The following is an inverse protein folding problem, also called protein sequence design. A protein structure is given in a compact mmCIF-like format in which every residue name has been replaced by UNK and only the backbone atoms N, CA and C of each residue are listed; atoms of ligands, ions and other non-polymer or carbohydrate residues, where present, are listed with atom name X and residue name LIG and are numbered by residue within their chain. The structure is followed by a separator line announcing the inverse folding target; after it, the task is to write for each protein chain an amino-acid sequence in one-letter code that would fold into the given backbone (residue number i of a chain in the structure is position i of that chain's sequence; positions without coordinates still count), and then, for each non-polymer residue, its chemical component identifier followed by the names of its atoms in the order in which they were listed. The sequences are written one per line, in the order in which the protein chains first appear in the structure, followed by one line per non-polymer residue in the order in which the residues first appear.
data_IF_997564168507
#
_entry.id   IF_997564168507
#
_cell.length_a   1.000
_cell.length_b   1.000
_cell.length_c   1.000
_cell.angle_alpha   90.00
_cell.angle_beta   90.00
_cell.angle_gamma   90.00
#
_symmetry.space_group_name_H-M   'P 1'
#
loop_
_entity.id
_entity.type
_entity.pdbx_description
1 polymer ?
#
# COMPACT_ATOMS: atom_id res chain seq x y z
N UNK A 1 29.26 29.44 18.34
CA UNK A 1 27.58 29.93 18.07
C UNK A 1 27.02 28.71 17.46
N UNK A 2 26.62 27.27 18.30
CA UNK A 2 26.23 26.66 16.96
C UNK A 2 24.51 27.09 16.49
N UNK A 3 24.27 27.37 15.48
CA UNK A 3 23.07 28.19 14.59
C UNK A 3 22.61 26.82 14.71
N UNK A 4 20.78 26.82 15.22
CA UNK A 4 20.23 25.78 15.67
C UNK A 4 19.77 25.03 14.28
N UNK A 5 20.15 23.88 14.02
CA UNK A 5 19.19 23.13 12.99
C UNK A 5 17.79 23.69 13.32
N UNK A 6 17.25 23.69 12.12
CA UNK A 6 16.15 24.36 12.11
C UNK A 6 14.98 22.70 11.98
N UNK A 7 14.64 22.03 13.41
CA UNK A 7 13.72 21.23 13.40
C UNK A 7 13.27 21.11 12.78
N UNK A 8 13.52 20.57 11.62
CA UNK A 8 12.13 20.28 10.49
C UNK A 8 10.85 19.64 11.01
N UNK A 9 10.04 20.06 10.52
CA UNK A 9 8.67 19.81 11.09
C UNK A 9 8.27 18.76 10.24
N UNK A 10 7.67 18.00 10.82
CA UNK A 10 7.25 16.95 10.07
C UNK A 10 6.11 17.05 9.36
N UNK A 11 6.24 18.28 8.08
CA UNK A 11 5.25 18.56 7.32
C UNK A 11 4.48 17.34 6.97
N UNK A 12 3.61 17.77 6.53
CA UNK A 12 2.24 16.73 6.28
C UNK A 12 2.56 16.40 4.39
N UNK A 13 2.54 14.60 4.34
CA UNK A 13 3.17 14.79 3.00
C UNK A 13 2.88 15.31 1.76
N UNK A 14 3.21 15.45 1.06
CA UNK A 14 2.13 16.05 -0.45
C UNK A 14 0.82 15.46 -0.36
N UNK A 15 -0.01 16.11 -1.25
CA UNK A 15 -1.73 15.48 -1.76
C UNK A 15 -1.51 14.63 -2.20
N UNK A 16 -0.09 14.35 -3.46
CA UNK A 16 -0.41 12.53 -3.84
C UNK A 16 -0.13 11.82 -3.38
N UNK A 17 1.16 11.83 -2.52
CA UNK A 17 1.26 10.63 -1.35
C UNK A 17 0.22 10.40 -0.66
N UNK A 18 -0.89 11.33 0.37
CA UNK A 18 -1.64 11.44 1.05
C UNK A 18 -2.87 10.39 -0.03
N UNK A 19 -3.28 10.72 -1.22
CA UNK A 19 -4.08 9.99 -2.06
C UNK A 19 -3.26 8.36 -2.50
N UNK A 20 -1.86 8.26 -2.33
CA UNK A 20 -1.41 7.15 -2.23
C UNK A 20 -1.63 5.87 -1.22
N UNK A 21 -1.71 6.78 0.29
CA UNK A 21 -2.05 5.90 1.14
C UNK A 21 -3.12 5.81 0.96
N UNK A 22 -4.33 6.55 1.23
CA UNK A 22 -5.69 5.81 1.27
C UNK A 22 -6.28 5.30 0.61
N UNK A 23 -5.41 5.04 -1.05
CA UNK A 23 -5.93 3.85 -1.67
C UNK A 23 -5.18 2.37 -1.48
N UNK A 24 -4.21 3.01 -0.70
CA UNK A 24 -3.53 1.52 0.14
C UNK A 24 -4.14 1.39 1.20
N UNK A 25 -4.51 1.96 2.09
CA UNK A 25 -5.72 1.78 3.07
C UNK A 25 -7.02 1.04 3.05
N UNK A 26 -7.61 1.87 1.80
CA UNK A 26 -8.53 1.08 1.36
C UNK A 26 -8.85 -0.57 0.90
N UNK A 27 -7.07 -0.61 0.38
CA UNK A 27 -6.81 -1.61 -0.81
C UNK A 27 -6.57 -2.68 0.59
N UNK A 28 -5.83 -2.32 1.57
CA UNK A 28 -5.51 -3.55 2.33
C UNK A 28 -6.65 -4.08 3.28
N UNK A 29 -7.35 -2.97 3.70
CA UNK A 29 -8.94 -3.48 3.97
C UNK A 29 -9.79 -3.95 3.55
N UNK A 30 -9.61 -4.00 2.08
CA UNK A 30 -10.52 -4.63 1.33
C UNK A 30 -10.23 -6.09 1.37
N UNK A 31 -8.76 -6.68 0.87
CA UNK A 31 -8.12 -7.91 1.13
C UNK A 31 -8.06 -8.35 2.84
N UNK A 32 -8.09 -7.62 3.89
CA UNK A 32 -8.58 -8.27 5.05
C UNK A 32 -9.59 -8.53 5.39
N UNK A 33 -10.93 -7.77 4.91
CA UNK A 33 -12.23 -8.03 4.70
C UNK A 33 -12.38 -9.70 3.91
N UNK A 34 -12.40 -9.39 2.81
CA UNK A 34 -11.61 -10.82 1.46
C UNK A 34 -11.39 -12.06 2.20
N UNK A 35 -10.27 -11.92 2.71
CA UNK A 35 -9.57 -13.15 3.43
C UNK A 35 -10.54 -13.66 4.50
N UNK A 36 -11.00 -12.93 5.69
CA UNK A 36 -11.83 -13.23 7.05
C UNK A 36 -13.27 -13.64 6.02
N UNK A 37 -13.82 -13.47 4.66
CA UNK A 37 -14.90 -13.48 4.46
C UNK A 37 -14.76 -15.33 3.84
N UNK A 38 -13.04 -15.41 3.26
CA UNK A 38 -12.95 -16.72 2.52
C UNK A 38 -12.86 -17.66 4.13
N UNK A 39 -12.13 -16.95 5.07
CA UNK A 39 -12.16 -18.38 6.05
C UNK A 39 -13.34 -18.64 6.53
N UNK A 40 -14.40 -17.90 6.22
CA UNK A 40 -15.99 -17.84 7.39
C UNK A 40 -16.52 -18.91 5.91
N UNK A 41 -16.37 -18.36 4.74
CA UNK A 41 -17.87 -19.15 3.76
C UNK A 41 -16.90 -20.19 3.27
N UNK A 42 -15.60 -20.37 2.91
CA UNK A 42 -14.89 -20.60 1.87
C UNK A 42 -14.34 -20.18 0.34
N UNK A 43 -14.99 -19.18 0.19
CA UNK A 43 -14.87 -18.24 -0.95
C UNK A 43 -14.83 -16.54 -0.74
N UNK A 44 -13.91 -16.54 -2.03
CA UNK A 44 -13.45 -15.28 -2.13
C UNK A 44 -14.64 -13.92 -2.18
N UNK A 45 -14.67 -12.96 -1.89
CA UNK A 45 -16.22 -11.81 -2.29
C UNK A 45 -15.81 -11.28 -3.59
N UNK A 46 -14.35 -11.30 -4.17
CA UNK A 46 -13.47 -10.40 -5.66
C UNK A 46 -13.75 -11.45 -6.78
N UNK A 47 -13.71 -12.56 -6.53
CA UNK A 47 -13.70 -13.42 -7.82
C UNK A 47 -14.25 -15.30 -7.92
N UNK A 48 -15.18 -15.12 -8.73
CA UNK A 48 -14.97 -16.48 -8.87
C UNK A 48 -14.52 -17.61 -8.77
N UNK A 49 -13.81 -18.46 -7.86
CA UNK A 49 -12.71 -19.25 -7.75
C UNK A 49 -12.49 -19.86 -9.08
N UNK A 50 -12.84 -20.17 -9.47
CA UNK A 50 -12.53 -20.79 -11.29
C UNK A 50 -11.58 -19.85 -11.87
N UNK A 51 -11.37 -18.73 -12.25
CA UNK A 51 -10.92 -17.76 -13.52
C UNK A 51 -9.53 -17.49 -12.98
N UNK A 52 -8.75 -17.91 -11.73
CA UNK A 52 -7.57 -17.14 -11.13
C UNK A 52 -6.72 -18.56 -10.97
N UNK A 53 -7.40 -19.79 -10.15
CA UNK A 53 -6.61 -20.73 -9.56
C UNK A 53 -6.33 -20.45 -7.90
N UNK A 54 -7.42 -19.62 -7.33
CA UNK A 54 -7.31 -18.59 -5.72
C UNK A 54 -7.73 -19.70 -5.08
N UNK A 55 -7.04 -20.14 -3.92
CA UNK A 55 -7.35 -21.68 -3.13
C UNK A 55 -7.71 -20.90 -2.20
N UNK A 56 -8.76 -21.10 -1.15
CA UNK A 56 -8.81 -20.64 0.34
C UNK A 56 -7.41 -20.75 0.80
N UNK A 57 -6.45 -21.94 0.72
CA UNK A 57 -5.26 -22.13 0.92
C UNK A 57 -3.87 -20.30 0.89
N UNK A 58 -4.44 -19.62 -0.17
CA UNK A 58 -3.69 -18.55 -0.19
C UNK A 58 -4.38 -17.07 0.02
N UNK A 59 -5.63 -17.50 0.74
CA UNK A 59 -6.68 -16.59 2.32
C UNK A 59 -5.01 -16.14 3.22
N UNK A 60 -4.38 -16.54 3.98
CA UNK A 60 -3.41 -16.11 4.67
C UNK A 60 -2.60 -14.97 3.59
N UNK A 61 -1.94 -16.07 2.76
CA UNK A 61 -0.89 -14.58 1.95
C UNK A 61 -1.65 -13.16 1.89
N UNK A 62 -2.91 -13.32 1.15
CA UNK A 62 -3.67 -12.04 1.03
C UNK A 62 -4.05 -11.31 2.28
N UNK A 63 -4.06 -11.87 3.66
CA UNK A 63 -4.55 -11.54 4.70
C UNK A 63 -3.33 -11.30 5.17
N UNK A 64 -2.13 -11.21 4.78
CA UNK A 64 -0.70 -10.83 5.40
C UNK A 64 -0.77 -9.71 4.35
N UNK A 65 -0.39 -9.85 3.20
CA UNK A 65 -0.53 -8.31 2.27
C UNK A 65 -1.30 -7.19 2.65
N UNK A 66 -2.73 -7.19 3.16
CA UNK A 66 -3.45 -6.45 3.87
C UNK A 66 -3.30 -6.04 4.86
N UNK A 67 -2.70 -6.51 5.59
CA UNK A 67 -1.64 -6.13 7.05
C UNK A 67 -0.40 -4.87 6.54
N UNK A 68 0.48 -5.75 5.46
CA UNK A 68 1.65 -4.86 5.24
C UNK A 68 0.80 -3.42 4.28
N UNK A 69 -0.36 -3.63 3.91
CA UNK A 69 -0.95 -2.28 3.30
C UNK A 69 -1.71 -1.36 3.78
N UNK A 70 -1.43 -1.58 5.49
CA UNK A 70 -2.12 -0.86 6.63
C UNK A 70 -0.84 -0.48 7.31
N UNK A 71 0.48 -0.97 7.56
CA UNK A 71 1.85 -1.07 7.76
C UNK A 71 2.41 -0.02 6.95
N UNK A 72 2.84 -0.48 5.87
CA UNK A 72 3.81 0.03 5.29
C UNK A 72 3.23 1.65 4.81
N UNK A 73 2.48 2.63 4.19
CA UNK A 73 2.13 3.29 3.90
C UNK A 73 2.09 4.24 5.50
N UNK A 74 1.28 3.84 6.66
CA UNK A 74 1.64 4.51 8.06
C UNK A 74 2.87 4.36 8.29
N UNK A 75 3.90 4.12 7.90
CA UNK A 75 5.12 4.08 8.06
C UNK A 75 5.91 4.98 7.07
N UNK A 76 5.58 5.40 6.18
CA UNK A 76 5.05 6.19 5.01
C UNK A 76 5.18 7.74 5.54
N UNK A 77 3.88 7.65 6.00
CA UNK A 77 3.03 8.84 6.46
C UNK A 77 4.01 9.48 7.50
N UNK A 78 4.44 8.91 8.72
CA UNK A 78 5.11 8.97 9.77
C UNK A 78 6.27 9.38 10.23
N UNK A 79 7.07 8.86 8.62
CA UNK A 79 8.96 8.80 9.29
C UNK A 79 9.10 9.38 7.39
N UNK A 80 8.57 9.53 6.64
CA UNK A 80 9.01 10.05 5.28
C UNK A 80 10.21 9.87 5.06
N UNK A 81 10.77 8.57 4.88
CA UNK A 81 12.02 8.18 4.84
C UNK A 81 12.44 7.47 3.01
N UNK A 82 12.98 7.59 2.64
CA UNK A 82 13.55 7.09 0.97
C UNK A 82 13.12 5.53 1.72
N UNK A 83 13.52 4.75 2.57
CA UNK A 83 13.46 3.61 2.57
C UNK A 83 11.83 2.84 2.46
N UNK A 84 11.00 3.55 2.93
CA UNK A 84 9.80 3.63 3.64
C UNK A 84 8.80 3.58 2.23
N UNK A 85 8.92 4.91 1.45
CA UNK A 85 8.73 4.97 -0.22
C UNK A 85 9.07 4.06 -0.87
N UNK A 86 10.41 2.91 -0.82
CA UNK A 86 11.06 2.03 -1.48
C UNK A 86 10.50 0.62 -1.42
N UNK A 87 10.25 0.49 -0.09
CA UNK A 87 9.28 -0.27 0.73
C UNK A 87 7.53 -0.47 0.15
N UNK A 88 7.11 0.46 -0.14
CA UNK A 88 5.66 1.05 -0.68
C UNK A 88 5.47 0.69 -2.46
N UNK A 89 6.72 0.99 -2.97
CA UNK A 89 7.06 0.83 -4.96
C UNK A 89 7.25 -0.81 -4.69
N UNK A 90 7.96 -1.73 -3.97
CA UNK A 90 8.18 -2.61 -3.62
C UNK A 90 6.43 -3.69 -3.43
N UNK A 91 6.01 -3.08 -1.85
CA UNK A 91 4.98 -3.86 -2.13
C UNK A 91 3.88 -3.81 -3.18
N UNK A 92 3.63 -2.31 -3.84
CA UNK A 92 3.12 -2.63 -5.25
C UNK A 92 3.74 -3.42 -5.86
N UNK A 93 4.63 -3.68 -6.86
CA UNK A 93 5.13 -4.52 -7.66
C UNK A 93 4.95 -6.60 -6.99
N UNK A 94 5.35 -6.35 -5.63
CA UNK A 94 4.99 -8.18 -5.49
C UNK A 94 2.76 -7.66 -5.54
N UNK A 95 2.42 -7.17 -4.71
CA UNK A 95 0.88 -6.93 -4.60
C UNK A 95 0.23 -7.20 -6.13
N UNK A 96 0.76 -6.58 -7.26
CA UNK A 96 0.43 -6.23 -8.70
C UNK A 96 0.73 -7.92 -9.31
N UNK A 97 1.24 -8.61 -9.07
CA UNK A 97 1.60 -9.94 -9.23
C UNK A 97 0.58 -10.96 -8.89
N UNK A 98 0.10 -10.41 -7.67
CA UNK A 98 -0.97 -11.57 -6.58
C UNK A 98 -1.86 -10.84 -6.91
N UNK A 99 -2.76 -9.56 -7.51
CA UNK A 99 -4.10 -9.35 -7.19
C UNK A 99 -5.01 -9.28 -8.14
N UNK A 100 -3.93 -9.29 -9.35
CA UNK A 100 -5.30 -9.67 -11.00
C UNK A 100 -5.90 -8.12 -10.56
N UNK A 101 -7.20 -8.13 -10.65
CA UNK A 101 -8.25 -6.68 -10.76
C UNK A 101 -7.86 -5.68 -9.76
N UNK A 102 -6.82 -5.70 -8.88
CA UNK A 102 -6.61 -4.95 -8.47
C UNK A 102 -5.00 -3.95 -9.17
N UNK A 103 -4.74 -4.44 -10.13
CA UNK A 103 -3.73 -3.92 -10.48
C UNK A 103 -3.95 -2.94 -11.41
N UNK A 104 -5.22 -2.35 -11.53
CA UNK A 104 -5.12 -0.75 -12.15
C UNK A 104 -5.16 0.58 -11.02
N UNK A 105 -5.84 -0.45 -9.33
CA UNK A 105 -5.49 0.74 -8.29
C UNK A 105 -4.34 0.83 -7.79
N UNK A 106 -3.11 -0.25 -8.13
CA UNK A 106 -1.83 -0.44 -7.79
C UNK A 106 -0.91 0.40 -8.90
N UNK A 107 -2.07 0.62 -10.22
CA UNK A 107 -1.15 1.16 -11.28
C UNK A 107 -1.14 2.51 -10.87
N UNK A 108 -2.08 2.63 -10.64
CA UNK A 108 -2.71 4.66 -10.05
C UNK A 108 -2.00 4.86 -8.78
N UNK A 109 -1.73 3.90 -7.80
CA UNK A 109 -0.61 4.24 -6.37
C UNK A 109 0.62 4.51 -7.10
N UNK A 110 1.30 3.69 -8.15
CA UNK A 110 2.71 3.43 -8.36
C UNK A 110 2.94 5.07 -9.23
N UNK A 111 1.57 5.72 -9.86
CA UNK A 111 2.05 6.54 -10.59
C UNK A 111 2.06 7.43 -10.07
N UNK A 112 1.24 7.81 -8.91
CA UNK A 112 1.25 8.69 -7.79
C UNK A 112 2.27 8.93 -6.87
N UNK A 113 2.82 7.60 -6.50
CA UNK A 113 4.04 7.61 -5.78
C UNK A 113 5.51 7.91 -6.44
N UNK A 114 5.76 7.59 -7.54
CA UNK A 114 6.48 8.32 -8.91
C UNK A 114 6.40 9.43 -9.35
N UNK A 115 5.48 10.67 -9.03
CA UNK A 115 5.27 12.03 -9.37
C UNK A 115 6.44 12.37 -8.49
N UNK A 116 7.22 13.00 -9.57
CA UNK A 116 8.26 13.69 -9.36
C UNK A 116 8.15 14.97 -7.85
N UNK A 117 6.53 15.31 -7.87
CA UNK A 117 5.98 16.57 -6.24
C UNK A 117 6.62 15.92 -5.56
N UNK A 118 6.08 13.82 -4.67
CA UNK A 118 6.47 12.91 -3.96
C UNK A 118 7.75 12.54 -3.91
N UNK A 119 8.53 12.96 -5.05
CA UNK A 119 10.40 12.00 -5.20
C UNK A 119 10.87 13.66 -4.25
N UNK A 120 10.37 14.91 -4.99
CA UNK A 120 11.04 15.99 -4.31
C UNK A 120 10.96 16.30 -3.02
N UNK A 121 9.78 15.84 -2.51
CA UNK A 121 9.23 15.78 -0.73
C UNK A 121 9.88 15.26 -0.10
N UNK A 122 10.45 13.95 -0.19
CA UNK A 122 11.61 13.22 0.12
C UNK A 122 13.00 13.41 0.47
N UNK A 123 13.04 14.13 -0.72
CA UNK A 123 14.62 14.83 -0.64
C UNK A 123 15.39 16.09 -0.09
N UNK A 124 13.83 16.95 0.52
CA UNK A 124 13.70 18.41 1.36
C UNK A 124 13.84 17.71 2.84
#
# INVERSE_FOLDING_TARGET
MTSPRPLLSPGLPPAPAQAAIILGFLLGTWMLVDSVHCWITGTYVRVPAHLFGWTPAMSGLVFLFGVLWMLVPNLYLFQNRLSTWKAMVILVVVSSWSLGLATPVLCAQLVLLLLPHTRRALAA
#
